data_IF_305781026292
#
_entry.id   IF_305781026292
#
_cell.length_a   1.000
_cell.length_b   1.000
_cell.length_c   1.000
_cell.angle_alpha   90.00
_cell.angle_beta   90.00
_cell.angle_gamma   90.00
#
_symmetry.space_group_name_H-M   'P 1'
#
loop_
_entity.id
_entity.type
_entity.pdbx_description
1 polymer ?
#
# COMPACT_ATOMS: atom_id res chain seq x y z
N UNK A 1 11.21 -8.08 1.51
CA UNK A 1 11.57 -6.87 2.51
C UNK A 1 10.76 -5.85 1.03
N UNK A 2 9.89 -4.80 1.46
CA UNK A 2 9.82 -3.79 0.55
C UNK A 2 10.87 -3.02 0.39
N UNK A 3 11.32 -2.59 -0.79
CA UNK A 3 12.72 -1.35 -1.23
C UNK A 3 12.28 -0.98 -2.29
N UNK A 4 11.76 0.46 -2.08
CA UNK A 4 11.14 1.19 -2.81
C UNK A 4 12.44 1.97 -4.24
N UNK A 5 13.70 2.10 -4.11
CA UNK A 5 14.61 2.12 -5.01
C UNK A 5 15.56 0.74 -5.74
N UNK A 6 14.66 -0.59 -5.35
CA UNK A 6 15.37 -1.38 -5.77
C UNK A 6 15.06 -1.79 -7.22
N UNK A 7 15.92 -2.25 -7.97
CA UNK A 7 16.45 -2.34 -9.65
C UNK A 7 15.27 -3.78 -9.41
N UNK A 8 15.08 -4.90 -8.41
CA UNK A 8 13.85 -5.39 -8.98
C UNK A 8 12.83 -4.56 -8.49
N UNK A 9 11.88 -3.79 -10.00
CA UNK A 9 10.67 -3.66 -10.04
C UNK A 9 9.10 -4.21 -9.41
N UNK A 10 9.41 -4.54 -8.52
CA UNK A 10 8.10 -5.72 -8.19
C UNK A 10 8.36 -5.94 -6.62
N UNK A 11 7.35 -6.42 -5.54
CA UNK A 11 6.98 -6.64 -4.22
C UNK A 11 6.73 -8.13 -4.14
N UNK A 12 7.09 -8.17 -3.34
CA UNK A 12 6.69 -10.09 -2.30
C UNK A 12 5.42 -10.29 -1.80
N UNK A 13 4.50 -10.73 -2.14
CA UNK A 13 3.36 -10.94 -1.39
C UNK A 13 2.94 -12.44 -1.18
N UNK A 14 2.89 -12.81 0.21
CA UNK A 14 3.26 -14.39 0.12
C UNK A 14 4.65 -15.19 -0.41
N UNK A 15 4.35 -15.99 -1.30
CA UNK A 15 4.88 -16.94 -2.10
C UNK A 15 4.60 -16.32 -3.39
N UNK A 16 4.22 -15.27 -4.21
CA UNK A 16 4.21 -14.12 -5.68
C UNK A 16 4.87 -13.72 -5.27
N UNK A 17 5.77 -13.47 -6.38
CA UNK A 17 6.30 -11.49 -6.77
C UNK A 17 5.73 -11.51 -7.99
N UNK A 18 5.32 -9.88 -7.63
CA UNK A 18 4.33 -9.30 -8.27
C UNK A 18 5.20 -8.33 -9.24
N UNK A 19 5.24 -8.30 -10.26
CA UNK A 19 6.00 -7.04 -11.17
C UNK A 19 5.04 -5.74 -11.38
N UNK A 20 6.06 -4.24 -10.92
CA UNK A 20 5.42 -3.08 -11.09
C UNK A 20 4.75 -2.88 -12.56
N UNK A 21 3.59 -2.42 -12.66
CA UNK A 21 2.97 -2.14 -13.89
C UNK A 21 3.59 -0.28 -14.24
N UNK A 22 3.74 -0.01 -15.36
CA UNK A 22 3.74 1.12 -15.84
C UNK A 22 3.32 2.44 -15.32
N UNK A 23 3.56 3.55 -14.68
CA UNK A 23 3.09 4.82 -13.71
C UNK A 23 3.63 5.57 -14.33
N UNK A 24 2.53 6.80 -14.95
CA UNK A 24 2.95 8.16 -14.92
C UNK A 24 3.51 8.98 -13.27
N UNK A 25 2.61 8.21 -12.53
CA UNK A 25 2.49 8.98 -11.10
C UNK A 25 3.58 8.41 -10.63
N UNK A 26 3.66 8.72 -8.85
CA UNK A 26 4.60 8.38 -7.82
C UNK A 26 4.38 7.08 -7.07
N UNK A 27 3.08 6.89 -7.48
CA UNK A 27 2.76 5.48 -6.85
C UNK A 27 2.82 3.92 -7.98
N UNK A 28 3.53 3.62 -6.71
CA UNK A 28 3.82 1.86 -7.35
C UNK A 28 2.74 1.12 -7.63
N UNK A 29 2.17 0.83 -8.85
CA UNK A 29 1.08 0.00 -9.36
C UNK A 29 1.24 -1.48 -9.23
N UNK A 30 0.42 -2.20 -8.57
CA UNK A 30 0.15 -3.63 -9.30
C UNK A 30 -1.08 -4.30 -9.14
N UNK A 31 -1.72 -5.37 -9.40
CA UNK A 31 -2.78 -6.22 -10.03
C UNK A 31 -2.36 -7.22 -9.66
N UNK A 32 -4.13 -7.94 -9.72
CA UNK A 32 -4.16 -9.58 -9.48
C UNK A 32 -3.69 -10.15 -7.93
N UNK A 33 -4.05 -9.26 -7.21
CA UNK A 33 -3.39 -9.66 -5.79
C UNK A 33 -5.22 -9.78 -4.93
N UNK A 34 -6.09 -10.44 -4.34
CA UNK A 34 -6.69 -10.67 -3.31
C UNK A 34 -6.90 -9.05 -2.14
N UNK A 35 -8.19 -9.31 -2.00
CA UNK A 35 -7.89 -8.18 -0.59
C UNK A 35 -7.79 -8.46 0.65
N UNK A 36 -7.81 -10.12 0.87
CA UNK A 36 -6.69 -11.04 1.60
C UNK A 36 -5.20 -10.97 1.51
N UNK A 37 -5.22 -11.50 0.24
CA UNK A 37 -3.48 -10.70 0.33
C UNK A 37 -2.68 -9.26 0.62
N UNK A 38 -3.64 -8.42 0.55
CA UNK A 38 -3.17 -6.82 0.48
C UNK A 38 -3.17 -6.89 1.98
N UNK A 39 -4.58 -6.86 2.46
CA UNK A 39 -4.44 -6.74 3.76
C UNK A 39 -3.70 -7.53 4.88
N UNK A 40 -3.20 -8.76 4.23
CA UNK A 40 -1.84 -9.65 5.03
C UNK A 40 -0.50 -9.07 4.77
N UNK A 41 -0.18 -8.52 3.30
CA UNK A 41 0.96 -7.76 3.14
C UNK A 41 0.94 -6.38 4.18
N UNK A 42 0.15 -5.42 4.28
CA UNK A 42 0.23 -4.93 4.88
C UNK A 42 0.40 -4.67 6.10
N UNK A 43 -0.22 -5.88 7.15
CA UNK A 43 0.32 -6.43 8.57
C UNK A 43 1.99 -6.68 8.24
N UNK A 44 1.97 -7.85 7.26
CA UNK A 44 4.00 -8.12 7.28
C UNK A 44 4.35 -6.78 7.15
N UNK A 45 4.40 -5.61 6.27
CA UNK A 45 4.63 -4.41 5.83
C UNK A 45 5.06 -3.66 7.37
N UNK A 46 4.00 -3.76 8.19
CA UNK A 46 4.36 -2.87 9.38
C UNK A 46 4.30 -3.21 10.25
N UNK A 47 4.49 -4.59 10.19
CA UNK A 47 5.66 -6.12 11.81
C UNK A 47 4.12 -6.04 12.34
N UNK A 48 3.25 -6.15 12.47
CA UNK A 48 2.15 -6.20 13.05
C UNK A 48 1.39 -7.47 13.68
N UNK A 49 1.11 -7.51 14.21
CA UNK A 49 0.50 -8.84 14.34
C UNK A 49 -1.22 -9.54 13.96
N UNK A 50 -1.63 -8.60 14.11
CA UNK A 50 -2.87 -8.62 12.97
C UNK A 50 -3.46 -7.21 12.47
N UNK A 51 -4.04 -7.29 11.68
CA UNK A 51 -5.10 -6.37 10.83
C UNK A 51 -6.02 -5.29 11.70
N UNK A 52 -5.60 -4.13 11.93
CA UNK A 52 -6.06 -3.01 12.73
C UNK A 52 -7.90 -2.83 12.78
N UNK A 53 -8.80 -2.43 13.84
CA UNK A 53 -9.55 -1.86 13.71
C UNK A 53 -10.30 -1.02 12.60
N UNK A 54 -10.76 -1.43 11.59
CA UNK A 54 -11.60 -0.94 10.82
C UNK A 54 -11.89 0.83 10.93
N UNK A 55 -12.05 2.04 10.39
CA UNK A 55 -11.94 2.91 10.59
C UNK A 55 -12.66 3.22 9.09
N UNK A 56 -14.57 3.66 9.10
CA UNK A 56 -15.33 3.95 7.65
C UNK A 56 -15.04 5.57 7.62
N UNK A 57 -14.58 5.95 6.52
CA UNK A 57 -14.81 7.48 6.46
C UNK A 57 -15.46 7.60 5.07
N UNK A 58 -16.56 8.51 6.01
CA UNK A 58 -18.11 8.56 5.46
C UNK A 58 -17.71 9.49 4.00
N UNK A 59 -18.38 8.55 3.01
CA UNK A 59 -18.28 9.03 1.23
C UNK A 59 -17.12 8.91 0.76
N UNK A 60 -16.45 8.05 1.71
CA UNK A 60 -14.51 7.66 0.75
C UNK A 60 -14.78 6.13 0.78
N UNK A 61 -14.76 5.59 2.16
CA UNK A 61 -14.55 4.08 2.10
C UNK A 61 -13.94 3.89 3.59
N UNK A 62 -13.23 2.64 3.76
CA UNK A 62 -12.48 1.79 4.95
C UNK A 62 -11.32 2.08 4.58
N UNK A 63 -10.57 2.47 6.34
CA UNK A 63 -9.28 2.94 6.21
C UNK A 63 -8.56 2.12 7.54
N UNK A 64 -7.45 1.36 6.78
CA UNK A 64 -7.03 0.51 8.67
C UNK A 64 -5.41 1.41 9.03
N UNK A 65 -5.42 2.01 9.60
CA UNK A 65 -4.30 2.87 10.46
C UNK A 65 -3.51 2.10 11.28
N UNK A 66 -2.42 1.64 11.26
CA UNK A 66 -0.58 1.53 12.26
C UNK A 66 -0.03 2.11 12.55
N UNK A 67 0.30 3.15 13.96
CA UNK A 67 0.73 4.06 13.82
C UNK A 67 2.16 3.49 14.80
N UNK A 68 3.13 4.37 13.98
CA UNK A 68 4.87 3.57 14.51
C UNK A 68 5.76 4.92 14.97
N UNK A 69 6.52 4.40 15.89
CA UNK A 69 7.60 5.82 16.33
C UNK A 69 7.67 6.70 15.09
N UNK A 70 7.96 6.24 13.37
CA UNK A 70 8.15 6.79 12.32
C UNK A 70 7.08 7.00 11.77
N UNK A 71 5.99 7.22 12.13
CA UNK A 71 5.17 7.55 11.74
C UNK A 71 3.49 6.81 11.52
N UNK A 72 2.79 7.12 10.60
CA UNK A 72 1.58 6.32 10.39
C UNK A 72 1.44 5.79 8.96
N UNK A 73 1.36 4.33 8.76
CA UNK A 73 0.87 3.72 7.94
C UNK A 73 -0.70 3.47 7.62
N UNK A 74 -0.95 3.65 6.40
CA UNK A 74 -2.46 3.66 6.13
C UNK A 74 -2.98 2.27 5.06
N UNK A 75 -3.81 1.28 5.57
CA UNK A 75 -4.32 1.20 4.07
C UNK A 75 -5.97 1.56 3.97
N UNK A 76 -6.30 1.77 2.58
CA UNK A 76 -7.66 2.48 2.39
C UNK A 76 -7.92 1.27 0.84
N UNK A 77 -9.07 1.02 1.06
CA UNK A 77 -9.82 0.76 -0.14
C UNK A 77 -10.52 1.46 -0.54
N UNK A 78 -9.85 2.64 -1.03
CA UNK A 78 -10.17 4.09 -1.72
C UNK A 78 -8.37 4.48 -2.15
N UNK A 79 -8.48 5.44 -3.45
CA UNK A 79 -7.77 5.62 -3.85
C UNK A 79 -8.02 7.36 -3.80
N UNK A 80 -6.94 8.28 -3.64
CA UNK A 80 -7.46 9.92 -3.60
C UNK A 80 -7.28 10.60 -5.11
N UNK A 81 -6.40 9.38 -6.24
CA UNK A 81 -5.95 9.73 -7.46
C UNK A 81 -6.65 8.41 -8.23
N UNK A 82 -7.96 8.26 -7.91
CA UNK A 82 -8.82 6.90 -8.50
C UNK A 82 -9.64 7.73 -10.15
N UNK A 83 -8.96 8.66 -10.50
CA UNK A 83 -9.39 9.30 -11.80
C UNK A 83 -8.14 9.06 -12.72
N UNK A 84 -7.00 9.05 -11.84
CA UNK A 84 -5.79 8.82 -13.17
C UNK A 84 -5.42 7.43 -13.17
N UNK A 85 -5.98 6.49 -11.92
CA UNK A 85 -5.34 5.10 -11.34
C UNK A 85 -6.39 4.07 -11.34
N UNK A 86 -7.84 4.63 -11.13
CA UNK A 86 -8.69 3.91 -11.17
C UNK A 86 -8.97 3.56 -9.71
N UNK A 87 -9.58 2.94 -9.47
CA UNK A 87 -10.47 2.29 -8.14
C UNK A 87 -9.27 1.34 -8.11
N UNK A 88 -8.73 1.86 -6.68
CA UNK A 88 -7.62 0.74 -5.88
C UNK A 88 -7.74 0.51 -4.59
N UNK A 89 -7.63 -0.55 -3.94
CA UNK A 89 -6.74 -0.77 -2.30
C UNK A 89 -5.38 0.10 -2.73
N UNK A 90 -5.30 1.07 -1.30
CA UNK A 90 -3.79 1.85 -1.59
C UNK A 90 -3.38 1.82 -0.09
N UNK A 91 -1.79 1.53 -0.24
CA UNK A 91 -0.99 1.29 1.29
C UNK A 91 -0.22 3.19 1.12
N UNK A 92 -0.48 4.06 1.83
CA UNK A 92 0.05 4.84 2.65
C UNK A 92 1.57 4.53 3.03
N UNK A 93 2.42 4.56 2.70
CA UNK A 93 4.00 4.52 3.68
C UNK A 93 4.34 5.86 4.03
N UNK A 94 4.97 6.36 5.18
CA UNK A 94 5.72 7.62 5.77
C UNK A 94 6.94 7.84 5.23
N UNK A 95 7.02 9.09 5.10
CA UNK A 95 8.38 9.39 4.86
C UNK A 95 9.58 8.67 5.47
N UNK A 96 10.95 8.35 5.04
CA UNK A 96 12.16 7.78 5.85
C UNK A 96 11.77 6.19 5.79
N UNK A 97 10.97 5.83 5.85
CA UNK A 97 10.66 4.58 5.55
C UNK A 97 11.33 4.10 4.43
N UNK A 98 10.52 4.05 3.38
CA UNK A 98 10.57 3.67 1.72
C UNK A 98 11.64 4.57 1.23
N UNK A 99 10.90 6.00 1.20
CA UNK A 99 12.01 6.79 0.37
C UNK A 99 12.27 7.91 1.83
N UNK A 100 13.86 8.64 2.02
CA UNK A 100 14.11 9.55 2.91
C UNK A 100 13.38 10.80 3.11
N UNK A 101 12.68 11.11 1.71
CA UNK A 101 12.39 12.79 1.84
C UNK A 101 11.10 13.10 1.41
N UNK A 102 10.51 11.60 1.24
CA UNK A 102 8.70 11.67 0.63
C UNK A 102 8.43 10.72 1.09
N UNK A 103 7.03 10.61 1.73
CA UNK A 103 5.56 9.37 1.39
C UNK A 103 5.63 8.73 0.29
N UNK A 104 5.22 7.29 0.48
CA UNK A 104 5.01 6.37 -0.86
C UNK A 104 3.94 5.57 -1.11
N UNK A 105 3.22 5.51 -2.15
CA UNK A 105 2.06 5.12 -2.29
C UNK A 105 2.53 3.72 -3.08
N UNK A 106 1.71 2.65 -2.33
CA UNK A 106 1.58 1.22 -3.15
C UNK A 106 -0.08 1.17 -3.91
N UNK A 107 -0.45 0.79 -5.07
CA UNK A 107 -1.70 0.66 -5.50
C UNK A 107 -1.98 -0.56 -5.79
N UNK A 108 -2.90 -1.29 -5.50
CA UNK A 108 -3.47 -2.55 -6.15
C UNK A 108 -4.63 -2.41 -6.75
N UNK A 109 -4.57 -2.62 -8.31
CA UNK A 109 -5.86 -2.45 -8.63
C UNK A 109 -6.66 -3.37 -8.58
N UNK A 110 -7.89 -3.13 -8.86
CA UNK A 110 -9.26 -4.03 -8.84
C UNK A 110 -8.98 -4.58 -10.23
#
# INVERSE_FOLDING_TARGET
MFEYDSSRAGIQIGNRSLIEIPNKGNAKIFSGVSEEEIKQYFVELTGNKALPEVRVVPGKGNIYTIKTPNGSFNLRDFSNSARETGKAWTIDIPRGIAKDTAPVEIKFLK
#
